data_IF_835939379315
#
_entry.id   IF_835939379315
#
_cell.length_a   1.000
_cell.length_b   1.000
_cell.length_c   1.000
_cell.angle_alpha   90.00
_cell.angle_beta   90.00
_cell.angle_gamma   90.00
#
_symmetry.space_group_name_H-M   'P 1'
#
loop_
_entity.id
_entity.type
_entity.pdbx_description
1 polymer ?
#
# COMPACT_ATOMS: atom_id res chain seq x y z
N UNK A 1 -14.11 7.30 6.42
CA UNK A 1 -15.00 8.81 6.16
C UNK A 1 -15.16 8.64 7.33
N UNK A 2 -14.33 9.98 7.96
CA UNK A 2 -14.75 10.73 9.20
C UNK A 2 -15.87 10.99 9.87
N UNK A 3 -16.78 10.84 10.95
CA UNK A 3 -18.07 11.98 11.00
C UNK A 3 -17.27 12.47 12.49
N UNK A 4 -17.65 13.92 12.28
CA UNK A 4 -17.44 14.20 13.22
C UNK A 4 -18.21 15.11 14.36
N UNK A 5 -19.63 15.06 13.83
CA UNK A 5 -21.05 15.71 13.78
C UNK A 5 -22.14 14.32 13.83
N UNK A 6 -23.18 14.10 14.48
CA UNK A 6 -24.04 12.82 14.40
C UNK A 6 -25.58 13.85 12.77
N UNK A 7 -25.24 14.65 13.59
CA UNK A 7 -26.64 15.12 12.95
C UNK A 7 -26.36 16.24 11.78
N UNK A 8 -25.00 15.63 10.81
CA UNK A 8 -24.64 15.29 9.28
C UNK A 8 -24.58 13.92 8.83
N UNK A 9 -25.17 13.15 9.89
CA UNK A 9 -25.50 11.74 8.96
C UNK A 9 -26.68 11.89 8.23
N UNK A 10 -25.97 11.45 7.06
CA UNK A 10 -27.36 11.45 5.71
C UNK A 10 -28.44 10.35 5.75
N UNK A 11 -29.57 10.21 5.78
CA UNK A 11 -30.58 8.50 6.40
C UNK A 11 -30.58 7.89 4.97
N UNK A 12 -30.97 6.85 5.15
CA UNK A 12 -30.83 5.67 4.32
C UNK A 12 -32.44 5.94 2.81
N UNK A 13 -32.03 5.77 2.04
CA UNK A 13 -33.30 5.64 1.22
C UNK A 13 -33.24 4.43 0.30
N UNK A 14 -33.88 3.75 1.51
CA UNK A 14 -34.23 2.16 1.27
C UNK A 14 -34.41 1.60 -0.57
N UNK A 15 -35.67 2.69 -0.95
CA UNK A 15 -35.61 2.34 -2.31
C UNK A 15 -34.94 2.31 -3.58
N UNK A 16 -33.04 3.13 -2.92
CA UNK A 16 -32.75 2.86 -3.82
C UNK A 16 -31.50 2.35 -4.17
N UNK A 17 -31.69 1.19 -2.70
CA UNK A 17 -30.50 0.05 -2.34
C UNK A 17 -30.92 -0.93 -3.39
N UNK A 18 -29.84 -1.29 -4.59
CA UNK A 18 -30.13 -2.14 -5.14
C UNK A 18 -30.87 -3.56 -4.93
N UNK A 19 -31.50 -4.27 -5.60
CA UNK A 19 -32.32 -5.88 -5.44
C UNK A 19 -31.42 -6.85 -4.55
N UNK A 20 -30.61 -7.08 -5.91
CA UNK A 20 -29.68 -8.07 -5.29
C UNK A 20 -28.35 -7.87 -3.79
N UNK A 21 -28.82 -6.90 -3.27
CA UNK A 21 -28.16 -6.51 -2.10
C UNK A 21 -28.81 -7.09 -1.00
N UNK A 22 -30.62 -6.70 -1.03
CA UNK A 22 -31.24 -6.93 0.05
C UNK A 22 -31.64 -8.52 -0.18
N UNK A 23 -32.10 -9.42 -1.18
CA UNK A 23 -31.63 -10.46 -1.44
C UNK A 23 -30.74 -11.11 -0.41
N UNK A 24 -29.89 -10.41 0.05
CA UNK A 24 -28.55 -11.24 0.48
C UNK A 24 -28.93 -11.14 2.13
N UNK A 25 -28.96 -12.16 3.31
CA UNK A 25 -29.06 -11.41 4.25
C UNK A 25 -28.10 -11.43 5.65
N UNK A 26 -27.37 -10.57 4.97
CA UNK A 26 -25.77 -10.24 5.28
C UNK A 26 -26.00 -8.72 6.16
N UNK A 27 -27.55 -8.51 6.28
CA UNK A 27 -27.54 -7.15 7.11
C UNK A 27 -27.50 -6.74 8.56
N UNK A 28 -26.86 -5.15 8.87
CA UNK A 28 -26.74 -5.25 10.21
C UNK A 28 -27.09 -3.93 10.39
N UNK A 29 -27.56 -3.60 12.05
CA UNK A 29 -27.62 -1.58 12.01
C UNK A 29 -26.34 -1.07 12.29
N UNK A 30 -25.85 -0.28 12.35
CA UNK A 30 -24.84 0.46 13.33
C UNK A 30 -25.18 1.51 14.17
N UNK A 31 -24.54 2.06 15.05
CA UNK A 31 -24.76 3.23 15.73
C UNK A 31 -23.49 4.35 15.62
N UNK A 32 -22.88 5.36 15.48
CA UNK A 32 -22.25 6.53 15.36
C UNK A 32 -22.02 6.45 17.41
N UNK A 33 -20.81 5.98 17.52
CA UNK A 33 -20.06 5.72 18.33
C UNK A 33 -18.74 6.59 18.92
N UNK A 34 -18.93 7.53 19.78
CA UNK A 34 -17.78 8.86 19.94
C UNK A 34 -16.43 8.01 20.57
N UNK A 35 -15.41 8.33 19.37
CA UNK A 35 -14.05 7.92 19.70
C UNK A 35 -13.17 8.90 20.23
N UNK A 36 -13.02 8.71 21.32
CA UNK A 36 -12.15 9.90 22.60
C UNK A 36 -10.96 9.97 21.58
N UNK A 37 -10.20 8.64 21.00
CA UNK A 37 -8.78 8.59 20.67
C UNK A 37 -8.59 9.65 19.26
N UNK A 38 -9.88 9.28 18.57
CA UNK A 38 -9.81 9.54 17.25
C UNK A 38 -10.40 10.88 16.75
N UNK A 39 -11.39 11.18 17.91
CA UNK A 39 -11.83 12.71 18.03
C UNK A 39 -13.15 12.15 17.03
N UNK A 40 -13.50 11.77 16.83
CA UNK A 40 -14.76 11.54 15.87
C UNK A 40 -15.45 10.40 15.95
N UNK A 41 -16.89 10.16 15.52
CA UNK A 41 -17.23 9.16 15.57
C UNK A 41 -17.27 7.93 15.09
N UNK A 42 -17.13 6.87 15.45
CA UNK A 42 -16.86 5.42 15.01
C UNK A 42 -18.52 4.88 14.47
N UNK A 43 -18.16 3.60 13.53
CA UNK A 43 -19.35 3.38 12.72
C UNK A 43 -19.80 1.92 13.11
N UNK A 44 -20.37 1.65 14.82
CA UNK A 44 -20.22 0.26 15.41
C UNK A 44 -21.51 -0.37 15.04
N UNK A 45 -21.17 -2.00 14.29
CA UNK A 45 -22.44 -2.68 13.45
C UNK A 45 -22.92 -3.36 15.19
N UNK A 46 -24.59 -3.71 14.78
CA UNK A 46 -25.03 -4.00 16.08
C UNK A 46 -26.23 -5.20 15.08
N UNK A 47 -26.47 -5.99 15.70
CA UNK A 47 -27.70 -6.84 15.50
C UNK A 47 -29.16 -6.24 16.03
N UNK A 48 -29.98 -7.20 15.02
CA UNK A 48 -31.49 -6.46 15.22
C UNK A 48 -31.81 -7.01 17.08
N UNK A 49 -31.02 -7.91 17.49
CA UNK A 49 -31.28 -7.62 18.79
C UNK A 49 -30.51 -6.72 20.16
N UNK A 50 -30.07 -5.67 19.00
CA UNK A 50 -29.03 -4.89 19.67
C UNK A 50 -28.17 -4.63 20.97
N UNK A 51 -27.45 -5.96 20.24
CA UNK A 51 -26.29 -6.86 20.71
C UNK A 51 -25.26 -6.16 19.35
N UNK A 52 -24.00 -5.81 19.66
CA UNK A 52 -22.61 -5.95 18.75
C UNK A 52 -23.10 -6.91 17.52
N UNK A 53 -22.90 -6.99 16.29
CA UNK A 53 -22.63 -7.79 15.44
C UNK A 53 -21.36 -8.15 15.18
N UNK A 54 -20.94 -9.01 15.08
CA UNK A 54 -19.43 -9.49 14.36
C UNK A 54 -19.21 -9.31 12.46
N UNK A 55 -18.46 -8.60 12.14
CA UNK A 55 -18.37 -9.25 10.53
C UNK A 55 -17.89 -10.30 9.95
N UNK A 56 -17.92 -11.46 11.08
CA UNK A 56 -17.62 -12.89 10.25
C UNK A 56 -18.33 -13.83 10.90
N UNK A 57 -18.88 -13.61 12.12
CA UNK A 57 -20.18 -14.20 12.37
C UNK A 57 -21.30 -14.02 11.81
N UNK A 58 -22.01 -15.06 11.14
CA UNK A 58 -23.23 -14.85 10.26
C UNK A 58 -24.55 -14.69 11.20
N UNK A 59 -23.98 -16.25 12.52
CA UNK A 59 -25.42 -15.26 13.11
C UNK A 59 -25.76 -14.02 13.45
N UNK A 60 -25.09 -13.08 13.49
CA UNK A 60 -25.32 -11.59 14.34
C UNK A 60 -25.60 -10.97 12.98
N UNK A 61 -26.05 -11.42 12.24
CA UNK A 61 -26.73 -11.12 10.61
C UNK A 61 -28.25 -11.08 10.67
N UNK A 62 -28.38 -10.42 9.61
CA UNK A 62 -29.72 -10.65 9.08
C UNK A 62 -30.50 -10.03 8.06
N UNK A 63 -31.65 -10.59 7.90
CA UNK A 63 -32.40 -10.19 6.31
C UNK A 63 -32.51 -8.33 6.67
N UNK A 64 -32.17 -7.79 5.45
CA UNK A 64 -33.02 -6.50 4.92
C UNK A 64 -34.38 -6.03 5.40
N UNK A 65 -35.32 -6.79 5.79
CA UNK A 65 -36.59 -6.10 5.83
C UNK A 65 -36.71 -6.35 7.42
N UNK A 66 -35.63 -7.08 8.33
CA UNK A 66 -36.26 -7.10 9.41
C UNK A 66 -34.80 -5.41 9.95
N UNK A 67 -33.61 -5.59 9.38
CA UNK A 67 -33.07 -4.51 9.54
C UNK A 67 -33.60 -2.95 9.37
N UNK A 68 -34.32 -3.06 7.99
CA UNK A 68 -35.13 -1.67 7.54
C UNK A 68 -36.15 -1.66 8.83
N UNK A 69 -37.04 -2.38 9.12
CA UNK A 69 -37.89 -1.79 10.18
C UNK A 69 -37.26 -1.97 11.22
N UNK A 70 -36.61 -2.29 12.01
CA UNK A 70 -36.12 -2.03 13.39
C UNK A 70 -35.03 -0.55 13.36
N UNK A 71 -34.46 -0.32 11.92
CA UNK A 71 -33.77 1.09 11.68
C UNK A 71 -35.00 2.18 11.70
N UNK A 72 -36.11 1.89 11.05
CA UNK A 72 -37.40 3.07 11.42
C UNK A 72 -37.87 3.02 12.85
N UNK A 73 -37.95 1.96 13.53
CA UNK A 73 -38.72 2.53 14.93
C UNK A 73 -37.35 2.61 16.08
N UNK A 74 -36.46 2.32 15.49
CA UNK A 74 -35.31 2.69 16.72
C UNK A 74 -34.36 3.65 16.50
N UNK A 75 -34.69 5.00 16.98
CA UNK A 75 -34.12 6.07 16.59
C UNK A 75 -32.18 6.17 17.40
N UNK A 76 -31.97 5.09 18.16
CA UNK A 76 -30.59 4.92 18.51
C UNK A 76 -29.96 4.71 17.45
N UNK A 77 -30.39 3.95 16.37
CA UNK A 77 -29.61 3.46 14.98
C UNK A 77 -29.06 4.89 14.20
N UNK A 78 -28.02 4.84 13.82
CA UNK A 78 -27.77 5.44 12.82
C UNK A 78 -27.78 5.56 11.59
N UNK A 79 -28.31 3.79 10.74
CA UNK A 79 -27.68 3.35 9.90
C UNK A 79 -28.25 1.97 9.21
N UNK A 80 -27.81 1.54 8.80
CA UNK A 80 -27.89 0.00 7.95
C UNK A 80 -26.56 0.43 7.31
N UNK A 81 -26.23 -0.98 7.51
CA UNK A 81 -24.97 -1.96 6.73
C UNK A 81 -24.86 -3.28 6.37
N UNK A 82 -24.19 -3.44 4.96
CA UNK A 82 -24.17 -5.09 4.78
C UNK A 82 -22.45 -5.60 4.68
N UNK A 83 -22.70 -6.68 5.57
CA UNK A 83 -21.56 -7.27 5.45
C UNK A 83 -20.90 -8.20 4.36
N UNK A 84 -19.77 -7.63 3.72
CA UNK A 84 -19.18 -8.30 3.03
C UNK A 84 -17.98 -9.71 3.24
N UNK A 85 -18.43 -10.81 2.36
CA UNK A 85 -18.17 -12.19 3.50
C UNK A 85 -17.97 -12.98 1.58
N UNK A 86 -17.33 -14.03 1.80
CA UNK A 86 -16.47 -14.89 1.39
C UNK A 86 -17.71 -15.57 0.14
N UNK A 87 -19.10 -15.48 0.63
CA UNK A 87 -20.11 -16.10 0.20
C UNK A 87 -21.53 -15.64 -0.61
N UNK A 88 -20.83 -13.96 -0.80
CA UNK A 88 -21.81 -13.20 -1.09
C UNK A 88 -21.82 -12.30 -2.64
N UNK A 89 -20.26 -12.84 -3.00
CA UNK A 89 -19.81 -12.22 -4.10
C UNK A 89 -19.73 -10.45 -4.54
N UNK A 90 -20.15 -9.88 -3.31
CA UNK A 90 -20.07 -8.62 -3.25
C UNK A 90 -18.36 -8.16 -3.09
N UNK A 91 -18.37 -7.14 -3.45
CA UNK A 91 -16.79 -6.42 -3.58
C UNK A 91 -17.52 -4.63 -3.29
N UNK A 92 -16.65 -4.15 -2.05
CA UNK A 92 -16.66 -2.54 -2.03
C UNK A 92 -15.49 -1.68 -2.21
N UNK A 93 -15.49 -0.63 -3.42
CA UNK A 93 -14.10 0.21 -2.97
C UNK A 93 -15.04 1.81 -2.28
N UNK A 94 -14.31 1.74 -1.45
CA UNK A 94 -14.79 2.80 -0.22
C UNK A 94 -13.67 3.96 -1.00
N UNK A 95 -13.87 5.33 -1.54
CA UNK A 95 -13.73 6.61 -1.83
C UNK A 95 -13.64 7.74 -0.75
N UNK A 96 -13.06 7.68 0.36
CA UNK A 96 -12.78 8.97 0.63
C UNK A 96 -12.55 10.05 0.58
N UNK A 97 -13.44 10.47 0.60
CA UNK A 97 -13.32 12.44 0.20
C UNK A 97 -13.52 12.82 -1.29
N UNK A 98 -14.43 11.94 -1.69
CA UNK A 98 -14.70 12.08 -3.25
C UNK A 98 -15.39 13.14 -2.96
N UNK A 99 -16.10 14.00 -2.70
CA UNK A 99 -17.07 15.11 -2.77
C UNK A 99 -16.20 16.33 -1.81
N UNK A 100 -16.51 17.25 -2.37
CA UNK A 100 -16.24 18.62 -1.82
C UNK A 100 -17.43 19.08 -1.26
N UNK A 101 -17.23 20.61 -0.74
CA UNK A 101 -17.94 20.84 0.08
C UNK A 101 -19.26 21.77 -0.37
N UNK A 102 -19.04 21.84 -1.88
CA UNK A 102 -19.64 21.86 -2.56
C UNK A 102 -20.89 21.12 -3.32
N UNK A 103 -20.11 19.56 -3.13
CA UNK A 103 -21.13 18.54 -3.48
C UNK A 103 -20.62 17.91 -4.92
N UNK A 104 -19.70 18.86 -4.72
CA UNK A 104 -18.43 18.49 -6.47
C UNK A 104 -17.76 17.12 -6.55
N UNK A 105 -17.94 16.00 -7.39
CA UNK A 105 -17.15 14.93 -7.47
C UNK A 105 -15.29 15.80 -7.91
N UNK A 106 -14.71 15.90 -7.17
CA UNK A 106 -13.44 15.80 -7.04
C UNK A 106 -12.31 14.40 -7.50
N UNK A 107 -12.70 13.31 -7.76
CA UNK A 107 -12.13 11.98 -8.28
C UNK A 107 -12.10 12.00 -9.49
N UNK A 108 -11.39 11.42 -10.24
CA UNK A 108 -11.01 11.02 -11.50
C UNK A 108 -11.90 9.82 -11.23
N UNK A 109 -11.52 8.98 -10.58
CA UNK A 109 -11.54 7.69 -10.28
C UNK A 109 -13.15 7.71 -9.70
N UNK A 110 -13.83 8.38 -8.56
CA UNK A 110 -14.92 8.46 -8.54
C UNK A 110 -15.93 8.55 -9.47
N UNK A 111 -15.70 9.32 -10.53
CA UNK A 111 -16.29 9.80 -11.78
C UNK A 111 -16.39 8.71 -12.85
N UNK A 112 -15.01 7.68 -12.89
CA UNK A 112 -14.91 6.83 -13.35
C UNK A 112 -15.97 5.24 -12.64
N UNK A 113 -15.89 5.43 -11.47
CA UNK A 113 -16.92 4.64 -10.99
C UNK A 113 -18.52 4.64 -11.24
N UNK A 114 -18.61 5.52 -11.19
CA UNK A 114 -20.26 6.39 -10.96
C UNK A 114 -20.98 5.80 -12.92
N UNK A 115 -19.79 5.52 -13.45
CA UNK A 115 -20.36 5.23 -15.12
C UNK A 115 -20.23 3.94 -14.87
N UNK A 116 -19.88 2.97 -14.16
CA UNK A 116 -19.29 2.00 -14.41
C UNK A 116 -20.36 0.68 -13.60
N UNK A 117 -20.81 1.22 -12.06
CA UNK A 117 -21.48 0.48 -11.28
C UNK A 117 -22.06 1.56 -10.26
N UNK A 118 -22.85 1.00 -9.19
CA UNK A 118 -23.42 1.43 -8.11
C UNK A 118 -22.48 1.85 -7.50
N UNK A 119 -23.23 3.48 -6.91
CA UNK A 119 -22.87 4.27 -6.38
C UNK A 119 -23.35 4.74 -5.45
N UNK A 120 -23.03 4.86 -4.13
CA UNK A 120 -23.72 5.24 -3.10
C UNK A 120 -22.70 6.98 -2.22
N UNK A 121 -23.21 7.26 -1.89
CA UNK A 121 -22.95 8.53 -0.71
C UNK A 121 -22.39 8.04 -0.07
N UNK A 122 -21.54 7.92 1.00
CA UNK A 122 -20.89 7.54 2.49
C UNK A 122 -21.95 8.14 3.46
N UNK A 123 -22.44 7.74 4.78
CA UNK A 123 -23.31 8.66 5.75
C UNK A 123 -22.65 9.72 6.15
N UNK A 124 -21.38 10.24 5.84
CA UNK A 124 -20.71 11.50 5.95
C UNK A 124 -21.06 12.54 5.13
N UNK A 125 -21.65 11.86 3.36
CA UNK A 125 -21.82 13.09 2.38
C UNK A 125 -20.69 12.96 1.59
N UNK A 126 -19.47 12.99 2.31
CA UNK A 126 -18.23 13.51 1.32
C UNK A 126 -17.63 12.49 0.38
N UNK A 127 -17.81 11.08 0.45
CA UNK A 127 -17.12 10.01 -0.28
C UNK A 127 -18.19 8.98 -0.76
N UNK A 128 -17.58 7.83 -0.88
CA UNK A 128 -18.35 6.88 -2.26
C UNK A 128 -18.11 5.76 -2.05
N UNK A 129 -19.01 4.64 -1.86
CA UNK A 129 -18.99 3.21 -1.87
C UNK A 129 -19.51 3.20 -3.20
N UNK A 130 -18.65 2.10 -3.69
CA UNK A 130 -18.92 1.29 -4.62
C UNK A 130 -18.89 0.13 -4.83
N UNK A 131 -20.68 -0.80 -5.39
CA UNK A 131 -20.31 -1.86 -5.04
C UNK A 131 -20.32 -2.71 -6.28
N UNK A 132 -19.22 -3.87 -6.20
CA UNK A 132 -19.43 -4.61 -7.56
C UNK A 132 -19.43 -5.94 -7.21
N UNK A 133 -19.90 -6.89 -8.02
CA UNK A 133 -19.88 -8.73 -8.12
C UNK A 133 -18.52 -8.91 -8.94
N UNK A 134 -17.65 -9.75 -7.81
CA UNK A 134 -16.79 -10.89 -8.66
C UNK A 134 -15.71 -11.27 -7.17
N UNK A 135 -14.77 -11.46 -7.58
CA UNK A 135 -13.79 -11.76 -6.72
C UNK A 135 -12.84 -11.26 -6.34
N UNK A 136 -11.88 -10.77 -5.50
CA UNK A 136 -10.80 -10.46 -5.46
C UNK A 136 -9.65 -11.16 -5.04
N UNK A 137 -8.18 -11.09 -5.77
CA UNK A 137 -6.91 -11.91 -5.41
C UNK A 137 -6.79 -11.53 -4.02
N UNK A 138 -6.20 -13.05 -3.45
CA UNK A 138 -5.81 -13.03 -2.16
C UNK A 138 -4.31 -11.85 -2.03
N UNK A 139 -3.78 -11.51 -3.24
CA UNK A 139 -2.50 -11.13 -3.39
C UNK A 139 -2.76 -10.08 -3.55
N UNK A 140 -3.32 -8.87 -2.59
CA UNK A 140 -3.73 -7.14 -3.57
C UNK A 140 -4.09 -6.30 -1.91
N UNK A 141 -2.53 -5.25 -2.61
CA UNK A 141 -3.39 -4.14 -0.89
C UNK A 141 -5.17 -4.01 -1.14
N UNK A 142 -5.10 -4.24 -0.09
CA UNK A 142 -6.47 -3.59 0.78
C UNK A 142 -7.01 -2.36 0.66
N UNK A 143 -5.64 -1.60 1.03
CA UNK A 143 -5.72 -0.13 1.42
C UNK A 143 -4.91 0.52 0.40
N UNK A 144 -4.74 2.03 0.11
CA UNK A 144 -4.24 3.46 -0.52
C UNK A 144 -4.19 4.25 0.16
N UNK A 145 -3.47 4.35 0.91
CA UNK A 145 -3.69 5.59 1.88
C UNK A 145 -3.40 7.08 1.39
N UNK A 146 -2.39 6.73 0.40
CA UNK A 146 -1.88 7.90 -0.79
C UNK A 146 -3.13 8.26 -1.33
N UNK A 147 -4.00 7.29 -2.01
CA UNK A 147 -5.20 7.78 -2.62
C UNK A 147 -6.59 7.55 -1.71
N UNK A 148 -6.50 7.85 -0.31
CA UNK A 148 -7.70 7.52 0.29
C UNK A 148 -8.54 6.48 -0.22
N UNK A 149 -8.10 5.72 -0.94
CA UNK A 149 -9.06 4.12 -1.17
C UNK A 149 -9.08 3.03 -0.58
N UNK A 150 -9.92 1.92 -0.50
CA UNK A 150 -9.69 1.10 0.04
C UNK A 150 -10.57 0.27 -0.17
N UNK A 151 -10.40 -1.01 -1.05
CA UNK A 151 -11.22 -2.40 -1.76
C UNK A 151 -11.33 -3.72 -0.74
N UNK A 152 -12.56 -4.13 -0.75
CA UNK A 152 -12.72 -5.27 0.50
C UNK A 152 -13.39 -6.15 -0.29
N UNK A 153 -13.82 -7.21 0.23
CA UNK A 153 -14.83 -8.37 0.07
C UNK A 153 -15.33 -9.30 0.94
N UNK A 154 -14.85 -8.79 1.83
CA UNK A 154 -14.93 -9.82 3.26
C UNK A 154 -14.31 -9.18 4.81
N UNK A 155 -15.00 -9.73 5.47
CA UNK A 155 -14.40 -9.63 6.46
C UNK A 155 -15.01 -8.19 7.42
N UNK A 156 -15.55 -7.02 6.32
CA UNK A 156 -15.93 -5.76 6.70
C UNK A 156 -17.48 -5.42 6.32
N UNK A 157 -17.81 -4.75 7.37
CA UNK A 157 -19.31 -3.87 7.14
C UNK A 157 -18.99 -2.76 6.21
N UNK A 158 -19.76 -2.56 5.32
CA UNK A 158 -19.83 -1.62 4.53
C UNK A 158 -21.56 -0.82 5.31
N UNK A 159 -21.27 0.66 5.62
CA UNK A 159 -22.50 0.98 6.11
C UNK A 159 -23.44 1.45 4.74
N UNK A 160 -24.39 1.29 4.34
CA UNK A 160 -25.32 1.46 2.92
C UNK A 160 -26.60 2.66 3.70
N UNK A 161 -26.08 3.50 2.45
CA UNK A 161 -26.97 4.83 2.61
C UNK A 161 -28.29 4.53 1.69
N UNK A 162 -28.05 4.13 0.23
CA UNK A 162 -28.63 4.36 -0.65
C UNK A 162 -29.10 5.36 -1.14
N UNK A 163 -28.69 6.54 -0.88
CA UNK A 163 -28.15 7.67 -1.96
C UNK A 163 -26.87 8.10 -2.86
N UNK A 164 -27.61 7.21 -4.13
CA UNK A 164 -26.96 6.93 -5.09
C UNK A 164 -26.94 8.31 -5.62
N UNK A 165 -25.52 7.83 -6.60
CA UNK A 165 -25.26 8.74 -7.30
C UNK A 165 -24.27 8.21 -8.47
N UNK A 166 -24.86 8.71 -10.37
CA UNK A 166 -24.50 8.12 -11.09
C UNK A 166 -25.58 7.00 -11.34
N UNK A 167 -25.16 6.10 -11.27
CA UNK A 167 -26.21 4.67 -12.31
C UNK A 167 -26.36 3.99 -11.03
N UNK A 168 -27.57 2.83 -10.92
CA UNK A 168 -28.36 2.08 -9.84
C UNK A 168 -27.82 0.23 -10.38
N UNK A 169 -27.08 0.12 -11.01
CA UNK A 169 -27.16 -1.02 -11.24
C UNK A 169 -25.71 -1.64 -11.05
N UNK A 170 -25.24 -2.28 -9.89
CA UNK A 170 -24.01 -3.03 -9.71
C UNK A 170 -23.17 -3.91 -10.91
N UNK A 171 -22.10 -3.73 -11.35
CA UNK A 171 -21.80 -4.25 -11.72
C UNK A 171 -20.97 -5.86 -11.55
N UNK A 172 -21.48 -6.79 -13.04
CA UNK A 172 -21.23 -7.60 -12.05
C UNK A 172 -19.85 -8.45 -13.91
N UNK A 173 -18.87 -7.63 -13.96
CA UNK A 173 -17.49 -7.48 -14.89
C UNK A 173 -16.85 -7.58 -14.50
N UNK A 174 -16.00 -9.20 -13.94
CA UNK A 174 -14.45 -9.24 -13.64
C UNK A 174 -13.59 -8.45 -13.94
N UNK A 175 -13.80 -8.32 -15.36
CA UNK A 175 -12.51 -7.47 -16.09
C UNK A 175 -12.22 -5.76 -15.10
N UNK A 176 -13.47 -5.57 -15.29
CA UNK A 176 -13.75 -4.19 -14.68
C UNK A 176 -13.24 -4.16 -13.16
N UNK A 177 -13.20 -5.01 -12.52
CA UNK A 177 -12.68 -5.28 -10.99
C UNK A 177 -10.70 -5.75 -11.30
N UNK A 178 -10.82 -6.38 -12.29
CA UNK A 178 -8.58 -6.77 -12.61
C UNK A 178 -8.37 -5.41 -12.92
N UNK A 179 -8.96 -4.45 -14.22
CA UNK A 179 -8.23 -2.72 -14.56
C UNK A 179 -8.36 -2.41 -12.96
N UNK A 180 -9.18 -2.67 -12.39
CA UNK A 180 -8.94 -1.69 -10.62
C UNK A 180 -7.81 -1.86 -10.00
N UNK A 181 -7.93 -3.32 -9.60
CA UNK A 181 -6.82 -4.22 -9.17
C UNK A 181 -5.57 -3.66 -9.34
N UNK A 182 -5.16 -4.12 -11.05
CA UNK A 182 -3.95 -3.29 -11.43
C UNK A 182 -3.46 -2.09 -11.23
N UNK A 183 -4.74 -1.23 -12.02
CA UNK A 183 -4.21 0.08 -11.60
C UNK A 183 -3.87 1.05 -10.19
N UNK A 184 -4.95 -0.14 -9.41
CA UNK A 184 -4.85 0.85 -7.81
C UNK A 184 -4.53 0.15 -6.77
N UNK A 185 -4.41 -1.47 -6.49
CA UNK A 185 -4.41 -2.10 -5.32
C UNK A 185 -3.38 -3.40 -5.80
N UNK A 186 -3.17 -3.41 -7.07
CA UNK A 186 -1.63 -4.92 -7.12
C UNK A 186 -0.85 -5.02 -6.38
N UNK A 187 -0.81 -5.75 -5.60
CA UNK A 187 0.24 -5.72 -4.92
C UNK A 187 1.46 -6.55 -5.78
N UNK A 188 3.06 -5.68 -5.95
CA UNK A 188 3.31 -6.58 -6.38
C UNK A 188 4.50 -7.59 -5.52
N UNK A 189 3.73 -9.17 -5.75
CA UNK A 189 4.23 -10.27 -4.72
C UNK A 189 5.64 -9.98 -5.23
N UNK A 190 6.77 -10.25 -4.31
CA UNK A 190 8.02 -10.88 -4.21
C UNK A 190 8.09 -12.16 -5.14
N UNK A 191 7.98 -12.33 -6.71
CA UNK A 191 7.98 -13.67 -7.61
C UNK A 191 8.93 -14.77 -6.90
N UNK A 192 8.84 -15.64 -5.73
CA UNK A 192 9.61 -16.91 -6.11
C UNK A 192 9.55 -17.54 -6.86
N UNK A 193 10.62 -18.08 -7.64
CA UNK A 193 10.66 -18.49 -8.68
C UNK A 193 9.38 -19.87 -9.15
N UNK A 194 8.78 -19.57 -9.78
CA UNK A 194 8.28 -20.63 -11.14
C UNK A 194 9.37 -20.37 -12.12
N UNK A 195 10.01 -21.63 -12.39
CA UNK A 195 11.25 -21.69 -13.89
C UNK A 195 10.23 -21.53 -14.78
N UNK A 196 10.13 -20.60 -15.76
CA UNK A 196 9.63 -20.45 -16.66
C UNK A 196 10.98 -19.75 -17.71
N UNK A 197 11.76 -21.05 -18.08
CA UNK A 197 12.56 -20.41 -19.21
C UNK A 197 11.52 -20.04 -20.55
N UNK A 198 11.81 -18.66 -21.09
CA UNK A 198 11.38 -18.34 -21.83
C UNK A 198 12.09 -16.68 -22.41
N UNK A 199 13.23 -16.95 -23.04
CA UNK A 199 14.29 -15.72 -23.10
C UNK A 199 13.89 -14.32 -23.61
N UNK A 200 14.64 -13.94 -22.67
CA UNK A 200 14.71 -12.15 -23.57
C UNK A 200 16.11 -11.92 -22.63
N UNK A 201 17.26 -11.97 -23.15
CA UNK A 201 18.70 -11.48 -22.86
C UNK A 201 18.21 -9.83 -22.36
N UNK A 202 18.78 -9.60 -20.94
CA UNK A 202 19.11 -8.71 -20.09
C UNK A 202 20.46 -8.90 -19.81
N UNK A 203 21.40 -8.08 -20.02
CA UNK A 203 22.12 -8.38 -19.49
C UNK A 203 22.59 -7.67 -17.76
N UNK A 204 22.79 -8.91 -16.67
CA UNK A 204 22.70 -8.05 -15.65
C UNK A 204 24.25 -7.65 -15.27
N UNK A 205 24.02 -6.45 -14.87
CA UNK A 205 25.46 -5.55 -14.62
C UNK A 205 25.76 -6.04 -13.15
N UNK A 206 27.17 -6.17 -13.29
CA UNK A 206 27.99 -6.70 -12.11
C UNK A 206 27.83 -5.83 -11.07
N UNK A 207 28.98 -6.28 -9.74
CA UNK A 207 28.62 -5.10 -8.85
C UNK A 207 29.85 -3.74 -8.83
N UNK A 208 30.05 -4.23 -9.84
CA UNK A 208 31.55 -3.22 -10.12
C UNK A 208 30.77 -2.36 -11.13
N UNK A 209 29.87 -2.54 -12.04
CA UNK A 209 29.14 -1.75 -12.73
C UNK A 209 27.88 -0.79 -12.17
N UNK A 210 27.64 -1.75 -11.09
CA UNK A 210 26.67 -0.51 -10.13
C UNK A 210 26.93 0.40 -9.69
N UNK A 211 28.58 -0.14 -8.84
CA UNK A 211 29.20 1.21 -8.32
C UNK A 211 29.18 1.81 -9.14
N UNK A 212 30.22 1.50 -10.26
CA UNK A 212 30.56 2.99 -11.27
C UNK A 212 29.57 3.95 -11.44
N UNK A 213 28.24 2.99 -11.68
CA UNK A 213 27.42 3.85 -12.35
C UNK A 213 26.78 4.76 -10.86
N UNK A 214 26.68 4.30 -9.10
CA UNK A 214 26.41 4.96 -8.48
C UNK A 214 27.70 6.27 -8.24
N UNK A 215 28.49 5.69 -8.70
CA UNK A 215 29.75 7.09 -8.33
C UNK A 215 29.82 7.99 -9.41
N UNK A 216 28.60 7.52 -10.77
CA UNK A 216 28.26 9.01 -11.50
C UNK A 216 26.87 9.43 -11.26
N UNK A 217 26.41 9.30 -10.46
CA UNK A 217 25.35 10.14 -9.80
C UNK A 217 25.39 11.25 -9.03
N UNK A 218 24.08 11.77 -9.52
CA UNK A 218 24.16 13.17 -8.28
C UNK A 218 24.54 12.90 -6.73
N UNK A 219 24.33 11.80 -6.02
CA UNK A 219 24.73 10.89 -4.68
C UNK A 219 26.58 10.67 -4.18
N UNK A 220 26.57 10.97 -5.39
CA UNK A 220 27.83 10.31 -5.04
C UNK A 220 29.14 10.25 -4.43
N UNK A 221 28.83 11.39 -3.71
CA UNK A 221 29.79 11.81 -2.70
C UNK A 221 29.08 10.86 -1.18
N UNK A 222 27.91 11.28 -1.05
CA UNK A 222 27.37 10.67 0.29
C UNK A 222 27.27 9.01 0.17
N UNK A 223 27.19 8.76 -1.14
CA UNK A 223 26.90 6.92 -1.49
C UNK A 223 28.72 6.48 -1.04
N UNK A 224 29.64 7.53 -1.55
CA UNK A 224 31.05 7.13 -1.42
C UNK A 224 31.33 6.91 -0.02
N UNK A 225 31.07 7.85 0.95
CA UNK A 225 31.02 8.03 2.00
C UNK A 225 30.81 6.69 3.14
N UNK A 226 29.54 6.75 2.77
CA UNK A 226 28.51 5.15 3.03
C UNK A 226 29.05 3.83 2.90
N UNK A 227 29.72 3.76 1.73
CA UNK A 227 30.37 2.65 0.80
C UNK A 227 31.94 2.72 1.84
N UNK A 228 32.48 3.25 2.09
CA UNK A 228 33.84 3.38 2.87
C UNK A 228 33.71 3.38 4.87
N UNK A 229 32.39 3.78 5.06
CA UNK A 229 32.12 3.41 6.91
C UNK A 229 31.51 5.19 7.40
N UNK A 230 31.97 5.71 6.48
CA UNK A 230 31.90 7.37 7.33
C UNK A 230 30.82 8.08 7.27
N UNK A 231 29.89 7.72 8.17
CA UNK A 231 28.39 8.28 7.65
C UNK A 231 27.97 8.77 9.25
N UNK A 232 29.05 9.33 9.95
CA UNK A 232 28.66 10.27 10.73
C UNK A 232 28.40 11.58 10.57
N UNK A 233 28.69 12.12 9.35
CA UNK A 233 28.09 13.19 9.17
C UNK A 233 26.90 13.71 8.95
N UNK A 234 26.63 12.28 8.00
CA UNK A 234 24.77 12.28 7.47
C UNK A 234 23.79 11.79 8.32
N UNK A 235 23.69 10.89 9.12
CA UNK A 235 23.51 10.29 10.25
C UNK A 235 23.89 10.13 11.61
N UNK A 236 23.10 10.15 12.84
CA UNK A 236 23.38 9.78 14.00
C UNK A 236 23.47 8.70 14.47
N UNK A 237 23.18 7.02 13.73
CA UNK A 237 22.97 5.90 14.37
C UNK A 237 23.24 5.46 12.91
N UNK A 238 24.04 4.38 13.23
CA UNK A 238 24.87 3.28 12.04
C UNK A 238 23.46 2.62 11.30
N UNK A 239 22.10 2.42 12.36
CA UNK A 239 21.00 1.73 11.67
C UNK A 239 20.77 2.41 10.58
N UNK A 240 20.35 3.95 10.44
CA UNK A 240 20.21 4.94 9.94
C UNK A 240 20.87 4.58 8.53
N UNK A 241 22.40 4.73 8.70
CA UNK A 241 23.27 4.72 7.86
C UNK A 241 23.56 3.31 6.55
N UNK A 242 23.24 2.38 7.57
CA UNK A 242 22.70 1.11 7.00
C UNK A 242 21.80 1.23 5.72
N UNK A 243 20.01 1.50 6.50
CA UNK A 243 19.20 1.76 6.27
C UNK A 243 19.07 2.59 4.41
N UNK A 244 20.05 3.90 4.65
CA UNK A 244 20.37 4.55 3.53
C UNK A 244 21.32 3.75 2.58
N UNK A 245 22.23 2.94 2.88
CA UNK A 245 23.06 2.60 1.93
C UNK A 245 22.17 1.70 1.35
N UNK A 246 21.32 0.69 2.29
CA UNK A 246 20.60 -0.16 1.06
C UNK A 246 19.65 -0.34 0.56
N UNK A 247 19.17 1.87 0.74
CA UNK A 247 17.86 2.06 -0.53
C UNK A 247 18.93 2.40 -1.71
N UNK A 248 20.17 2.91 -1.77
CA UNK A 248 20.78 2.96 -2.62
C UNK A 248 20.94 2.24 -3.35
N UNK A 249 21.52 0.62 -3.06
CA UNK A 249 21.59 -0.21 -3.58
C UNK A 249 20.16 -1.37 -4.07
N UNK A 250 19.51 -0.78 -3.31
CA UNK A 250 18.33 -1.13 -3.60
C UNK A 250 17.43 -0.64 -5.10
N UNK A 251 18.00 0.81 -5.20
CA UNK A 251 17.97 1.65 -6.82
C UNK A 251 18.41 0.91 -7.54
N UNK A 252 19.65 0.73 -7.19
CA UNK A 252 21.18 0.98 -8.74
C UNK A 252 20.78 -0.87 -8.89
N UNK A 253 20.93 -1.72 -8.19
CA UNK A 253 20.71 -3.36 -8.22
C UNK A 253 19.29 -4.40 -8.67
N UNK A 254 18.29 -3.16 -9.49
CA UNK A 254 17.17 -3.53 -9.18
C UNK A 254 16.40 -4.75 -8.67
N UNK A 255 16.60 -3.87 -6.94
CA UNK A 255 15.99 -4.88 -5.81
C UNK A 255 16.59 -6.45 -5.56
N UNK A 256 17.46 -6.25 -6.42
CA UNK A 256 18.74 -7.74 -6.37
C UNK A 256 19.22 -8.16 -4.97
N UNK A 257 18.29 -8.63 -4.27
CA UNK A 257 18.84 -8.86 -2.79
C UNK A 257 20.00 -9.21 -2.12
N UNK A 258 20.18 -10.54 -3.41
CA UNK A 258 21.51 -11.35 -3.08
C UNK A 258 22.78 -10.25 -3.35
N UNK A 259 22.09 -9.19 -4.75
CA UNK A 259 23.69 -8.54 -5.18
C UNK A 259 23.87 -7.56 -4.30
N UNK A 260 22.59 -6.89 -3.93
CA UNK A 260 22.76 -5.88 -2.58
C UNK A 260 23.57 -6.31 -1.42
N UNK A 261 23.16 -7.70 -0.64
CA UNK A 261 23.65 -8.52 0.32
C UNK A 261 25.26 -8.36 -0.02
N UNK A 262 25.73 -9.00 -1.26
CA UNK A 262 27.09 -8.92 -1.49
C UNK A 262 27.72 -7.83 -1.71
N UNK A 263 27.34 -6.46 -2.03
CA UNK A 263 27.88 -5.41 -2.23
C UNK A 263 27.93 -4.39 -1.04
N UNK A 264 26.88 -4.80 0.14
CA UNK A 264 27.08 -4.31 1.29
C UNK A 264 28.11 -5.20 1.98
N UNK A 265 27.86 -6.64 2.14
CA UNK A 265 29.49 -7.30 3.44
C UNK A 265 30.97 -7.25 2.65
N UNK A 266 30.77 -6.80 1.08
CA UNK A 266 32.14 -6.34 0.44
C UNK A 266 32.69 -5.30 0.80
N UNK A 267 31.72 -4.47 0.65
CA UNK A 267 32.57 -2.79 1.03
C UNK A 267 32.92 -2.36 2.33
N UNK A 268 31.41 -2.72 3.31
CA UNK A 268 31.54 -2.35 4.88
C UNK A 268 30.16 -2.82 5.66
N UNK A 269 30.51 -3.51 6.00
CA UNK A 269 29.40 -4.23 7.40
C UNK A 269 29.17 -2.76 8.21
N UNK A 270 28.74 -1.55 8.12
CA UNK A 270 28.28 -0.50 8.99
C UNK A 270 28.07 -0.95 10.49
N UNK A 271 27.53 -2.11 10.82
CA UNK A 271 27.06 -2.78 12.12
C UNK A 271 27.44 -4.32 12.10
N UNK A 272 27.73 -4.51 13.44
CA UNK A 272 28.44 -5.42 14.05
C UNK A 272 27.12 -6.53 14.32
N UNK A 273 25.59 -5.77 13.76
CA UNK A 273 24.45 -6.93 14.20
C UNK A 273 23.61 -7.34 12.83
N UNK A 274 24.71 -7.32 12.03
CA UNK A 274 24.07 -8.04 10.68
C UNK A 274 23.20 -9.29 10.92
N UNK A 275 24.24 -10.52 11.48
CA UNK A 275 24.08 -11.50 11.83
C UNK A 275 23.26 -11.67 12.71
N UNK A 276 22.29 -10.64 13.68
CA UNK A 276 21.94 -10.81 14.57
C UNK A 276 20.81 -11.89 14.30
N UNK A 277 20.27 -12.58 14.53
CA UNK A 277 18.59 -13.55 14.82
C UNK A 277 17.74 -12.53 15.48
N UNK A 278 16.67 -12.65 14.56
CA UNK A 278 15.70 -11.73 14.74
C UNK A 278 14.25 -12.92 14.03
N UNK A 279 13.65 -13.50 15.16
CA UNK A 279 12.78 -14.95 14.59
C UNK A 279 13.19 -15.70 13.91
N UNK A 280 12.91 -15.80 12.47
CA UNK A 280 13.44 -16.76 11.71
C UNK A 280 14.19 -16.57 10.95
N UNK A 281 14.57 -15.16 10.92
CA UNK A 281 15.70 -14.48 9.95
C UNK A 281 16.52 -13.73 11.17
N UNK A 282 17.45 -12.88 10.17
CA UNK A 282 18.52 -12.19 10.79
C UNK A 282 18.44 -10.71 10.55
N UNK A 283 19.11 -10.12 11.30
CA UNK A 283 18.74 -8.34 11.35
C UNK A 283 19.07 -7.53 9.85
N UNK A 284 20.05 -8.25 9.60
CA UNK A 284 20.62 -7.83 8.47
C UNK A 284 19.53 -8.61 6.32
N UNK A 285 19.01 -9.20 7.36
CA UNK A 285 17.93 -9.83 6.43
C UNK A 285 16.41 -9.03 6.29
N UNK A 286 15.94 -8.64 7.56
CA UNK A 286 15.31 -7.53 8.10
C UNK A 286 15.34 -6.03 7.12
N UNK A 287 16.48 -5.84 7.35
CA UNK A 287 17.00 -4.36 6.78
C UNK A 287 16.98 -4.02 5.26
N UNK A 288 17.65 -5.80 4.69
CA UNK A 288 17.49 -5.70 3.42
C UNK A 288 15.96 -5.76 2.64
N UNK A 289 15.18 -6.59 3.25
CA UNK A 289 13.26 -6.75 2.87
C UNK A 289 13.01 -5.21 3.09
N UNK A 290 13.17 -4.46 4.39
CA UNK A 290 13.02 -3.20 4.73
C UNK A 290 13.18 -1.94 3.53
N UNK A 291 14.68 -2.29 3.29
CA UNK A 291 14.82 -1.48 1.72
C UNK A 291 14.53 -1.44 0.38
N UNK A 292 14.42 -2.79 -0.05
CA UNK A 292 13.63 -3.59 -1.07
C UNK A 292 12.23 -2.69 -0.88
N UNK A 293 11.28 -2.61 0.05
CA UNK A 293 9.82 -2.78 0.39
C UNK A 293 9.94 -0.88 0.35
N UNK A 294 10.50 -0.68 0.41
CA UNK A 294 10.71 0.79 0.86
C UNK A 294 11.26 1.80 -0.62
N UNK A 295 11.74 1.28 -1.72
CA UNK A 295 12.17 1.50 -2.72
C UNK A 295 11.59 1.38 -3.92
N UNK A 296 11.01 2.67 -3.83
CA UNK A 296 9.52 2.65 -5.40
C UNK A 296 10.10 2.51 -6.53
N UNK A 297 11.32 3.32 -6.86
CA UNK A 297 11.65 2.79 -8.14
C UNK A 297 13.11 2.33 -8.43
N UNK A 298 13.47 2.06 -9.48
CA UNK A 298 14.41 1.02 -9.33
C UNK A 298 15.61 1.68 -10.71
N UNK A 299 16.75 1.93 -11.02
CA UNK A 299 17.48 1.94 -11.82
C UNK A 299 17.09 1.58 -13.06
N UNK A 300 17.12 2.11 -14.58
CA UNK A 300 16.30 1.34 -15.62
C UNK A 300 17.23 2.13 -16.75
N UNK A 301 17.95 1.23 -17.41
CA UNK A 301 19.03 1.59 -17.87
C UNK A 301 18.47 2.21 -19.51
N UNK A 302 18.60 3.65 -20.41
CA UNK A 302 17.98 4.05 -21.25
C UNK A 302 18.92 3.50 -22.70
N UNK A 303 18.80 3.18 -23.21
CA UNK A 303 19.33 2.35 -24.52
C UNK A 303 20.68 3.36 -25.05
N UNK A 304 20.42 4.26 -25.07
CA UNK A 304 21.34 5.24 -25.41
C UNK A 304 22.99 5.57 -24.69
N UNK A 305 22.98 4.53 -23.07
CA UNK A 305 23.90 4.46 -22.33
C UNK A 305 25.18 3.42 -22.87
N UNK A 306 24.64 2.22 -23.50
CA UNK A 306 25.25 1.02 -24.14
C UNK A 306 26.44 1.36 -24.32
N UNK A 307 26.52 2.82 -24.97
CA UNK A 307 27.53 3.00 -25.90
C UNK A 307 29.04 3.35 -25.15
N UNK A 308 28.65 4.36 -24.13
CA UNK A 308 29.53 4.87 -22.75
C UNK A 308 30.50 3.95 -22.02
N UNK A 309 29.81 2.73 -21.81
CA UNK A 309 30.39 2.01 -20.51
C UNK A 309 31.47 1.25 -20.97
N UNK A 310 31.44 0.69 -22.26
CA UNK A 310 32.94 -0.17 -23.12
C UNK A 310 34.32 0.59 -22.93
N UNK A 311 34.19 1.85 -22.58
CA UNK A 311 35.51 2.52 -22.70
C UNK A 311 35.88 2.90 -21.24
N UNK A 312 35.15 2.68 -20.00
CA UNK A 312 35.51 3.06 -18.99
C UNK A 312 36.06 2.41 -17.78
N UNK A 313 36.00 1.14 -17.86
CA UNK A 313 36.21 -0.21 -17.11
C UNK A 313 37.15 -0.18 -16.17
N UNK A 314 38.54 0.90 -16.72
CA UNK A 314 40.18 0.27 -16.61
C UNK A 314 40.32 1.51 -15.28
N UNK A 315 39.82 2.61 -15.57
CA UNK A 315 40.28 3.70 -14.27
C UNK A 315 39.82 3.82 -13.35
N UNK A 316 38.91 3.17 -12.29
CA UNK A 316 37.95 3.77 -11.68
C UNK A 316 38.78 2.58 -10.11
N UNK A 317 39.19 1.82 -10.55
CA UNK A 317 39.43 1.02 -9.45
C UNK A 317 41.02 1.18 -9.57
N UNK A 318 41.70 1.86 -10.10
CA UNK A 318 43.11 2.66 -9.80
C UNK A 318 43.44 3.81 -8.82
N UNK A 319 42.02 4.50 -9.07
CA UNK A 319 41.45 6.25 -8.66
C UNK A 319 41.15 5.90 -7.41
N UNK A 320 40.24 4.98 -7.14
CA UNK A 320 39.61 4.65 -6.02
C UNK A 320 40.81 4.22 -4.82
N UNK A 321 41.81 3.27 -5.46
CA UNK A 321 42.89 2.65 -4.56
C UNK A 321 43.96 3.49 -3.70
N UNK A 322 44.10 4.93 -4.91
CA UNK A 322 44.61 5.92 -5.03
C UNK A 322 44.46 6.93 -3.31
N UNK A 323 43.43 6.91 -4.01
CA UNK A 323 42.20 8.16 -2.41
C UNK A 323 42.48 7.29 -1.64
N UNK A 324 42.13 5.87 -1.64
CA UNK A 324 42.23 5.34 -0.12
C UNK A 324 43.57 5.33 0.37
N UNK A 325 44.81 5.09 -0.34
CA UNK A 325 46.07 5.28 0.30
C UNK A 325 46.48 6.93 0.51
N UNK A 326 46.13 7.63 0.40
CA UNK A 326 45.99 8.96 0.52
C UNK A 326 45.79 9.85 1.91
N UNK A 327 44.10 9.05 1.54
CA UNK A 327 43.74 9.10 3.04
C UNK A 327 44.25 8.67 4.49
N UNK A 328 44.81 7.62 3.77
CA UNK A 328 45.12 6.57 5.47
C UNK A 328 47.00 7.52 5.39
N UNK A 329 47.47 7.93 4.85
CA UNK A 329 48.56 8.71 5.24
C UNK A 329 48.34 9.73 5.95
N UNK A 330 47.43 10.56 5.54
CA UNK A 330 46.95 12.21 5.94
C UNK A 330 46.79 11.75 7.79
N UNK A 331 45.44 11.09 7.70
CA UNK A 331 45.29 10.94 9.22
C UNK A 331 46.20 10.04 10.72
N UNK A 332 47.43 9.25 10.09
CA UNK A 332 48.83 8.89 10.83
C UNK A 332 49.58 9.67 11.49
N UNK A 333 49.21 10.75 11.93
CA UNK A 333 49.95 11.58 12.56
C UNK A 333 49.54 12.79 13.53
N UNK A 334 48.77 12.43 14.79
CA UNK A 334 49.24 13.08 16.03
C UNK A 334 48.59 12.06 17.30
N UNK A 335 49.33 11.30 17.60
CA UNK A 335 49.66 10.91 19.01
C UNK A 335 51.15 11.24 19.76
N UNK A 336 51.07 12.16 20.00
CA UNK A 336 51.83 12.61 21.27
C UNK A 336 51.43 13.03 22.37
#
# INVERSE_FOLDING_TARGET
MAIKKKDRIIGVKELEIPQELKLVPNWVLWRAEWNEKQQNYGKVPYSINGYRASTTNKKTWCDFESVSIEYEVDEQYSGIGFVLSDGNNFVCLDIDNAIDEKGQINSELALKMMRLTYCEKSPSGTGLHCFFKGKLPDNRKKKRTDLDIELYDSARFMTVTGCTIGQNDICDNQEVLNTLIDEYFKENLPVNDVVREESNTNMQLSDEDIINIMMKSKQKDKIKDLLQGTYESYFDSSSEAVQSLLHYLAFYTGKNKQQMERIFLNYNNLTDKWESKRGNTTWGQLELDKAIKNQKTVYTKSIDEFNVIQQGSKDVKQLLNQLGHEERTKNGRKVD
#
